data_IF_675679232925
#
_entry.id   IF_675679232925
#
_cell.length_a   1.000
_cell.length_b   1.000
_cell.length_c   1.000
_cell.angle_alpha   90.00
_cell.angle_beta   90.00
_cell.angle_gamma   90.00
#
_symmetry.space_group_name_H-M   'P 1'
#
loop_
_entity.id
_entity.type
_entity.pdbx_description
1 polymer ?
#
# COMPACT_ATOMS: atom_id res chain seq x y z
N UNK A 1 11.32 7.99 -8.67
CA UNK A 1 10.75 7.68 -10.07
C UNK A 1 10.55 5.72 -9.80
N UNK A 2 9.58 5.31 -10.91
CA UNK A 2 9.22 3.60 -10.11
C UNK A 2 10.29 2.72 -11.39
N UNK A 3 10.16 1.95 -10.80
CA UNK A 3 11.52 0.80 -11.38
C UNK A 3 10.80 -0.26 -11.40
N UNK A 4 11.43 -1.38 -12.70
CA UNK A 4 11.17 -2.87 -12.54
C UNK A 4 12.24 -3.93 -12.22
N UNK A 5 12.27 -4.74 -11.08
CA UNK A 5 13.06 -5.52 -11.14
C UNK A 5 12.65 -6.87 -11.00
N UNK A 6 12.76 -7.94 -11.92
CA UNK A 6 12.31 -9.62 -11.21
C UNK A 6 10.66 -9.09 -11.34
N UNK A 7 10.21 -9.72 -10.28
CA UNK A 7 8.60 -9.90 -10.24
C UNK A 7 7.93 -8.80 -9.48
N UNK A 8 9.21 -7.95 -9.17
CA UNK A 8 8.74 -6.83 -7.79
C UNK A 8 8.43 -5.19 -9.19
N UNK A 9 8.24 -4.25 -8.71
CA UNK A 9 8.38 -2.40 -9.14
C UNK A 9 8.91 -2.03 -7.61
N UNK A 10 9.90 -1.23 -7.99
CA UNK A 10 10.07 -0.08 -6.37
C UNK A 10 10.38 1.02 -6.80
N UNK A 11 10.42 2.01 -5.72
CA UNK A 11 10.68 3.65 -5.84
C UNK A 11 12.11 3.89 -5.72
N UNK A 12 12.77 4.74 -6.23
CA UNK A 12 14.07 5.30 -6.56
C UNK A 12 13.73 6.46 -4.81
N UNK A 13 12.87 7.05 -4.33
CA UNK A 13 12.42 7.59 -3.48
C UNK A 13 12.72 6.83 -1.73
N UNK A 14 12.21 5.52 -1.79
CA UNK A 14 12.53 5.09 -0.76
C UNK A 14 14.00 4.22 -0.77
N UNK A 15 14.72 4.40 -1.61
CA UNK A 15 15.98 3.56 -1.27
C UNK A 15 16.89 4.74 -0.49
N UNK A 16 17.25 4.17 1.02
CA UNK A 16 17.48 5.11 1.78
C UNK A 16 18.97 3.48 2.67
N UNK A 17 19.90 4.38 2.78
CA UNK A 17 20.69 3.05 3.93
C UNK A 17 19.99 2.36 4.81
N UNK A 18 19.67 1.19 5.30
CA UNK A 18 19.14 0.52 5.94
C UNK A 18 17.46 -0.25 5.52
N UNK A 19 17.26 0.51 4.49
CA UNK A 19 15.65 0.08 3.89
C UNK A 19 15.94 -0.73 2.71
N UNK A 20 14.64 -1.54 2.88
CA UNK A 20 14.21 -2.48 1.27
C UNK A 20 13.16 -2.56 0.88
N UNK A 21 12.41 -2.47 -0.13
CA UNK A 21 11.32 -2.37 -0.06
C UNK A 21 11.13 -2.84 -1.63
N UNK A 22 9.33 -3.28 -1.93
CA UNK A 22 9.13 -3.63 -3.47
C UNK A 22 7.70 -3.77 -3.60
N UNK A 23 6.80 -3.43 -4.64
CA UNK A 23 5.46 -3.51 -5.08
C UNK A 23 5.59 -5.03 -5.61
N UNK A 24 4.27 -6.17 -5.52
CA UNK A 24 4.23 -6.97 -6.37
C UNK A 24 3.72 -6.76 -7.58
N UNK A 25 4.23 -7.49 -8.64
CA UNK A 25 3.19 -7.68 -9.80
C UNK A 25 2.43 -9.11 -9.53
N UNK A 26 1.92 -9.56 -10.80
CA UNK A 26 0.74 -11.14 -10.46
C UNK A 26 1.79 -12.31 -10.79
N UNK A 27 3.02 -11.82 -11.08
CA UNK A 27 3.94 -12.88 -11.77
C UNK A 27 5.21 -13.48 -10.47
N UNK A 28 5.78 -14.38 -10.65
CA UNK A 28 6.90 -14.83 -9.66
C UNK A 28 6.65 -15.38 -8.84
N UNK A 29 5.06 -16.03 -8.76
CA UNK A 29 4.85 -16.80 -7.45
C UNK A 29 4.17 -18.22 -7.82
N UNK A 30 3.61 -18.90 -7.17
CA UNK A 30 3.38 -20.60 -6.82
C UNK A 30 1.98 -20.90 -7.39
N UNK A 31 1.08 -19.68 -6.81
CA UNK A 31 -0.72 -20.02 -7.45
C UNK A 31 -0.60 -20.75 -9.02
N UNK A 32 -1.64 -21.45 -8.69
CA UNK A 32 -1.82 -21.83 -10.35
C UNK A 32 -3.28 -21.78 -10.90
N UNK A 33 -4.20 -21.51 -9.69
CA UNK A 33 -5.72 -21.27 -10.48
C UNK A 33 -5.57 -20.29 -11.06
N UNK A 34 -6.18 -20.22 -12.69
CA UNK A 34 -5.62 -19.03 -13.70
C UNK A 34 -5.98 -17.19 -13.21
N UNK A 35 -7.28 -17.30 -12.37
CA UNK A 35 -7.37 -15.78 -12.12
C UNK A 35 -6.81 -15.45 -10.79
N UNK A 36 -5.81 -16.48 -10.37
CA UNK A 36 -5.15 -15.99 -8.52
C UNK A 36 -3.40 -16.32 -9.00
N UNK A 37 -2.86 -17.17 -10.50
CA UNK A 37 -1.82 -17.03 -10.53
C UNK A 37 -1.11 -15.67 -11.18
N UNK A 38 0.28 -16.04 -10.63
CA UNK A 38 1.05 -16.57 -9.82
C UNK A 38 1.07 -16.07 -8.77
N UNK A 39 1.33 -14.83 -8.31
CA UNK A 39 1.47 -14.41 -7.22
C UNK A 39 0.33 -13.42 -6.31
N UNK A 40 -0.39 -14.61 -5.64
CA UNK A 40 -1.45 -14.13 -5.22
C UNK A 40 -1.12 -13.65 -3.49
N UNK A 41 -1.10 -13.00 -2.87
CA UNK A 41 -1.01 -12.86 -1.36
C UNK A 41 -2.67 -12.97 -0.35
N UNK A 42 -3.08 -13.80 -1.25
CA UNK A 42 -4.32 -13.95 -0.11
C UNK A 42 -5.32 -15.10 -0.28
N UNK A 43 -5.81 -16.09 -0.16
CA UNK A 43 -6.13 -17.33 -0.08
C UNK A 43 -7.33 -17.38 -0.97
N UNK A 44 -7.76 -16.95 -2.18
CA UNK A 44 -8.98 -16.72 -3.07
C UNK A 44 -9.57 -17.69 -3.74
N UNK A 45 -10.17 -17.57 -4.64
CA UNK A 45 -11.30 -18.40 -5.38
C UNK A 45 -10.46 -19.86 -4.83
N UNK A 46 -9.94 -20.21 -3.72
CA UNK A 46 -9.89 -22.00 -3.47
C UNK A 46 -8.28 -22.14 -3.61
N UNK A 47 -7.42 -20.92 -3.62
CA UNK A 47 -6.18 -20.99 -3.50
C UNK A 47 -5.82 -21.38 -1.98
N UNK A 48 -4.16 -22.48 -2.15
CA UNK A 48 -4.34 -22.77 -0.69
C UNK A 48 -3.38 -21.55 0.14
N UNK A 49 -3.51 -21.67 1.57
CA UNK A 49 -2.88 -21.31 2.27
C UNK A 49 -1.19 -21.30 2.30
N UNK A 50 -0.67 -22.39 1.75
CA UNK A 50 0.54 -22.82 1.91
C UNK A 50 0.91 -22.01 0.41
N UNK A 51 0.78 -22.20 -0.54
CA UNK A 51 0.77 -21.27 -2.01
C UNK A 51 0.74 -19.47 -1.35
N UNK A 52 -0.05 -19.42 -0.98
CA UNK A 52 -0.21 -17.71 -0.19
C UNK A 52 1.10 -17.28 0.62
N UNK A 53 1.42 -18.71 1.78
CA UNK A 53 2.34 -18.57 2.49
C UNK A 53 4.44 -18.08 1.40
N UNK A 54 4.14 -19.11 0.89
CA UNK A 54 5.16 -19.17 0.10
C UNK A 54 5.18 -18.22 -1.16
N UNK A 55 4.43 -17.63 -1.81
CA UNK A 55 4.05 -15.77 -2.50
C UNK A 55 4.90 -15.17 -1.09
N UNK A 56 4.36 -14.92 -0.05
CA UNK A 56 5.00 -13.79 0.50
C UNK A 56 6.05 -14.03 0.69
N UNK A 57 7.11 -15.24 1.14
CA UNK A 57 7.95 -15.48 1.25
C UNK A 57 8.75 -14.77 0.41
N UNK A 58 8.48 -15.28 -1.04
CA UNK A 58 8.58 -14.83 -2.47
C UNK A 58 9.10 -13.33 -2.63
N UNK A 59 7.94 -12.90 -2.13
CA UNK A 59 7.55 -11.20 -2.49
C UNK A 59 8.71 -10.41 -1.67
N UNK A 60 9.01 -10.69 -0.01
CA UNK A 60 10.18 -10.65 0.63
C UNK A 60 11.24 -10.78 0.01
N UNK A 61 11.85 -11.96 -0.18
CA UNK A 61 12.97 -12.37 -1.40
C UNK A 61 13.53 -11.80 -2.34
N UNK A 62 12.18 -11.28 -2.99
CA UNK A 62 12.21 -10.34 -4.36
C UNK A 62 12.85 -8.94 -4.10
N UNK A 63 12.21 -8.62 -2.90
CA UNK A 63 12.89 -7.15 -2.31
C UNK A 63 13.63 -6.92 -1.31
N UNK A 64 14.52 -8.42 -1.00
CA UNK A 64 15.87 -8.47 -0.25
C UNK A 64 15.78 -9.06 0.93
N UNK A 65 14.51 -9.00 1.42
CA UNK A 65 13.69 -9.65 2.95
C UNK A 65 13.65 -10.72 3.50
N UNK A 66 14.15 -11.55 2.55
CA UNK A 66 13.74 -12.96 2.76
C UNK A 66 13.96 -13.81 4.37
N UNK A 67 15.00 -13.37 4.97
CA UNK A 67 15.22 -13.32 5.98
C UNK A 67 14.25 -13.00 7.16
N UNK A 68 13.14 -12.16 7.11
CA UNK A 68 12.96 -11.47 7.99
C UNK A 68 11.46 -11.78 7.63
N UNK A 69 10.45 -11.50 9.50
CA UNK A 69 9.72 -12.36 9.99
C UNK A 69 8.57 -10.76 9.19
N UNK A 70 7.66 -11.07 8.24
CA UNK A 70 6.68 -9.93 7.68
C UNK A 70 5.32 -9.53 8.22
N UNK A 71 5.45 -8.64 8.90
CA UNK A 71 4.21 -8.24 9.54
C UNK A 71 2.98 -7.99 8.98
N UNK A 72 1.90 -8.27 8.60
CA UNK A 72 0.71 -8.04 7.90
C UNK A 72 -0.76 -8.24 8.85
N UNK A 73 -1.74 -8.20 8.00
CA UNK A 73 -3.52 -8.35 8.71
C UNK A 73 -4.43 -8.55 7.75
N UNK A 74 -5.57 -9.13 7.98
CA UNK A 74 -6.73 -8.77 7.68
C UNK A 74 -7.00 -7.25 7.98
N UNK A 75 -7.43 -7.05 6.66
CA UNK A 75 -7.51 -5.96 6.07
C UNK A 75 -8.98 -5.14 6.07
N UNK A 76 -9.17 -4.32 7.05
CA UNK A 76 -10.56 -3.91 6.81
C UNK A 76 -11.74 -2.26 6.42
N UNK A 77 -10.63 -1.72 5.64
CA UNK A 77 -11.04 -0.78 5.03
C UNK A 77 -10.98 0.67 6.08
N UNK A 78 -10.16 0.40 7.09
CA UNK A 78 -10.18 1.04 8.15
C UNK A 78 -9.09 2.85 8.09
N UNK A 79 -8.83 3.28 8.84
CA UNK A 79 -7.50 4.10 9.20
C UNK A 79 -6.71 3.86 9.95
N UNK A 80 -6.90 2.86 10.57
CA UNK A 80 -6.21 1.93 12.04
C UNK A 80 -5.08 1.66 11.64
N UNK A 81 -3.89 2.42 12.49
CA UNK A 81 -2.52 1.90 12.07
C UNK A 81 -1.34 1.62 13.10
N UNK A 82 -0.85 0.32 13.52
CA UNK A 82 -0.39 -0.41 14.19
C UNK A 82 0.96 0.23 14.25
N UNK A 83 1.26 0.91 15.52
CA UNK A 83 2.91 0.86 15.63
C UNK A 83 3.73 -0.60 16.20
N UNK A 84 3.82 -1.26 15.32
CA UNK A 84 4.76 -2.58 15.48
C UNK A 84 6.33 -2.77 15.99
N UNK A 85 6.35 -3.65 17.49
CA UNK A 85 7.44 -3.52 18.04
C UNK A 85 7.75 -5.39 17.92
N UNK A 86 9.07 -5.65 18.67
CA UNK A 86 9.56 -6.89 18.14
C UNK A 86 8.60 -8.09 18.78
N UNK A 87 7.76 -7.41 19.65
CA UNK A 87 6.40 -8.60 20.43
C UNK A 87 5.58 -9.18 19.31
N UNK A 88 5.44 -8.13 18.70
CA UNK A 88 4.03 -8.52 17.81
C UNK A 88 4.52 -9.59 16.08
N UNK A 89 5.68 -9.71 15.98
CA UNK A 89 6.16 -10.70 15.89
C UNK A 89 5.52 -12.25 15.89
N UNK A 90 5.15 -12.45 17.23
CA UNK A 90 4.64 -13.50 18.06
C UNK A 90 3.19 -13.63 17.79
N UNK A 91 2.49 -12.28 17.49
CA UNK A 91 0.71 -12.47 16.95
C UNK A 91 0.63 -13.33 15.99
N UNK A 92 -0.42 -14.00 15.57
CA UNK A 92 -0.77 -14.21 14.78
C UNK A 92 -1.55 -12.94 13.66
N UNK A 93 -1.67 -13.14 12.35
CA UNK A 93 -1.91 -12.24 11.16
C UNK A 93 -3.41 -11.37 11.49
N UNK A 94 -4.24 -13.25 11.79
CA UNK A 94 -5.73 -13.01 11.62
C UNK A 94 -6.01 -12.10 13.08
N UNK A 95 -5.42 -12.09 13.99
CA UNK A 95 -5.70 -11.30 15.15
C UNK A 95 -5.60 -9.47 15.15
N UNK A 96 -4.80 -9.40 13.83
CA UNK A 96 -4.52 -7.96 13.59
C UNK A 96 -6.26 -7.12 12.26
N UNK A 97 -6.57 -6.53 12.74
CA UNK A 97 -7.93 -6.10 11.70
C UNK A 97 -7.60 -4.71 11.94
N UNK A 98 -6.66 -4.13 10.75
CA UNK A 98 -5.99 -2.83 10.86
C UNK A 98 -5.75 -3.18 9.38
N UNK A 99 -5.15 -1.49 8.97
CA UNK A 99 -5.02 -1.52 7.15
C UNK A 99 -3.45 -0.50 7.03
N UNK A 100 -3.09 -0.40 8.47
CA UNK A 100 -1.44 0.26 8.43
C UNK A 100 -0.48 -0.19 9.41
N UNK A 101 0.55 -0.21 9.15
CA UNK A 101 1.87 -0.56 10.43
C UNK A 101 3.09 0.50 10.06
N UNK A 102 3.13 0.88 11.07
CA UNK A 102 5.16 1.20 11.38
C UNK A 102 5.56 1.10 12.56
N UNK A 103 7.50 1.38 11.89
CA UNK A 103 8.02 0.56 12.71
C UNK A 103 8.95 1.15 12.66
N UNK A 104 10.38 1.15 13.79
CA UNK A 104 11.59 1.17 14.10
C UNK A 104 12.52 0.48 14.20
N UNK A 105 11.93 -0.89 14.06
CA UNK A 105 12.72 -1.97 15.02
C UNK A 105 13.69 -2.75 13.46
N UNK A 106 14.41 -3.14 13.38
CA UNK A 106 15.45 -3.70 12.13
C UNK A 106 15.16 -5.04 12.51
N UNK A 107 15.55 -5.67 11.10
CA UNK A 107 15.31 -7.09 10.52
C UNK A 107 13.43 -7.55 10.80
N UNK A 108 12.61 -6.71 11.22
CA UNK A 108 11.18 -6.47 10.70
C UNK A 108 10.97 -5.95 9.00
N UNK A 109 10.02 -6.88 8.51
CA UNK A 109 9.06 -6.32 7.09
C UNK A 109 7.60 -6.20 7.43
N UNK A 110 7.24 -5.14 6.67
CA UNK A 110 5.84 -4.53 7.15
C UNK A 110 5.11 -5.03 5.45
N UNK A 111 3.79 -5.42 5.51
CA UNK A 111 3.19 -6.07 4.15
C UNK A 111 2.11 -5.24 3.95
N UNK A 112 1.57 -4.76 3.20
CA UNK A 112 -0.49 -4.62 2.60
C UNK A 112 -0.58 -5.00 1.35
N UNK A 113 -1.51 -5.54 1.28
CA UNK A 113 -2.14 -6.30 0.48
C UNK A 113 -3.10 -4.87 -0.72
N UNK A 114 -3.22 -5.49 -2.03
CA UNK A 114 -3.76 -4.74 -2.83
C UNK A 114 -4.12 -5.18 -3.91
N UNK A 115 -5.59 -5.21 -4.45
CA UNK A 115 -5.81 -4.90 -5.42
C UNK A 115 -7.17 -3.91 -6.05
N UNK A 116 -6.48 -2.84 -6.55
CA UNK A 116 -6.72 -1.52 -7.10
C UNK A 116 -6.54 -0.89 -6.37
N UNK A 117 -7.12 -0.71 -4.48
CA UNK A 117 -6.24 0.06 -3.66
C UNK A 117 -5.39 0.63 -3.80
N UNK A 118 -4.94 1.44 -2.78
CA UNK A 118 -3.39 2.51 -2.93
C UNK A 118 -2.32 1.50 -1.92
N UNK A 119 -1.36 0.41 -2.00
CA UNK A 119 -0.50 0.45 -0.98
C UNK A 119 0.32 1.46 -1.29
N UNK A 120 0.44 2.23 -0.35
CA UNK A 120 1.43 3.35 0.53
C UNK A 120 2.58 2.66 1.21
N UNK A 121 3.94 2.91 0.83
CA UNK A 121 4.79 2.70 1.37
C UNK A 121 5.72 4.23 1.55
N UNK A 122 6.20 4.08 3.05
CA UNK A 122 7.27 5.12 4.12
C UNK A 122 8.45 4.99 4.53
N UNK A 123 9.13 5.85 4.58
CA UNK A 123 10.66 5.41 5.04
C UNK A 123 11.00 7.15 5.22
N UNK A 124 11.34 6.84 6.46
CA UNK A 124 11.86 8.31 7.36
C UNK A 124 13.42 8.13 7.76
N UNK A 125 13.67 8.85 8.63
CA UNK A 125 14.96 9.29 9.36
C UNK A 125 15.04 9.81 10.97
N UNK A 126 15.66 9.10 11.75
CA UNK A 126 15.58 9.94 12.83
C UNK A 126 17.23 10.89 13.03
N UNK A 127 16.82 11.63 14.13
CA UNK A 127 18.26 12.64 13.90
C UNK A 127 19.34 11.51 13.87
N UNK A 128 19.50 10.49 14.50
CA UNK A 128 20.37 9.41 15.04
C UNK A 128 20.88 8.86 13.14
N UNK A 129 20.45 9.00 12.13
CA UNK A 129 20.29 8.39 10.57
C UNK A 129 19.60 7.16 11.14
N UNK A 130 18.81 6.41 12.07
CA UNK A 130 18.20 5.30 11.94
C UNK A 130 16.85 5.20 11.62
N UNK A 131 16.40 4.23 10.38
CA UNK A 131 15.07 4.35 9.86
C UNK A 131 14.10 3.99 10.79
N UNK A 132 13.01 4.70 10.19
CA UNK A 132 11.90 4.44 10.53
C UNK A 132 10.83 4.30 9.13
N UNK A 133 10.08 3.03 9.40
CA UNK A 133 8.86 2.71 8.07
C UNK A 133 7.42 2.62 8.17
N UNK A 134 6.70 2.80 7.20
CA UNK A 134 5.55 2.30 7.39
C UNK A 134 5.05 2.02 5.88
N UNK A 135 3.62 0.91 6.23
CA UNK A 135 2.93 0.53 4.76
C UNK A 135 1.60 0.87 5.55
N UNK A 136 0.84 1.13 4.75
CA UNK A 136 -0.68 1.25 4.34
C UNK A 136 -1.56 0.79 3.56
N UNK A 137 -2.43 0.26 3.66
CA UNK A 137 -3.92 0.25 2.89
C UNK A 137 -4.48 1.13 2.55
N UNK A 138 -4.73 1.89 1.20
CA UNK A 138 -5.30 3.08 1.56
C UNK A 138 -6.47 2.61 0.25
N UNK A 139 -7.52 1.87 0.81
CA UNK A 139 -8.83 1.96 0.06
C UNK A 139 -9.39 3.39 0.41
N UNK A 140 -10.49 3.47 -0.56
CA UNK A 140 -11.42 4.98 -0.33
C UNK A 140 -11.47 5.26 1.18
N UNK A 141 -12.37 4.15 1.89
CA UNK A 141 -12.57 4.75 3.11
C UNK A 141 -11.10 5.28 4.05
N UNK A 142 -10.12 4.54 4.15
CA UNK A 142 -9.06 4.68 4.36
C UNK A 142 -8.53 5.89 4.46
N UNK A 143 -8.41 6.29 2.69
CA UNK A 143 -8.12 7.70 2.42
C UNK A 143 -8.89 8.65 3.31
N UNK A 144 -10.16 8.76 2.63
CA UNK A 144 -10.94 9.69 3.33
C UNK A 144 -10.58 9.84 4.85
N UNK A 145 -10.48 8.79 5.60
CA UNK A 145 -10.13 8.86 7.12
C UNK A 145 -9.02 9.06 7.51
N UNK A 146 -7.52 9.42 6.22
CA UNK A 146 -6.39 10.01 6.48
C UNK A 146 -5.68 8.85 6.81
N UNK A 147 -5.97 7.80 6.58
CA UNK A 147 -4.62 6.24 6.93
C UNK A 147 -3.24 7.10 6.49
N UNK A 148 -3.33 7.85 5.72
CA UNK A 148 -1.79 8.29 4.98
C UNK A 148 -1.01 9.20 6.06
N UNK A 149 -1.79 9.62 6.57
CA UNK A 149 -1.61 11.25 8.10
C UNK A 149 -1.07 10.31 9.01
N UNK A 150 -2.35 9.52 9.37
CA UNK A 150 -1.94 8.78 10.51
C UNK A 150 -0.30 8.11 10.39
N UNK A 151 -0.64 7.69 9.49
CA UNK A 151 1.10 6.55 9.57
C UNK A 151 2.46 7.47 9.71
N UNK A 152 2.22 8.87 9.36
CA UNK A 152 3.16 9.83 8.74
C UNK A 152 3.32 10.53 10.76
N UNK A 153 2.03 10.70 11.11
CA UNK A 153 2.43 11.40 12.58
C UNK A 153 2.92 10.04 13.85
N UNK A 154 2.36 8.48 12.84
CA UNK A 154 3.22 7.72 14.15
C UNK A 154 4.24 7.09 13.68
N UNK A 155 5.23 8.09 12.72
CA UNK A 155 6.37 7.59 12.51
C UNK A 155 6.96 8.56 13.04
N UNK A 156 6.36 9.82 12.79
CA UNK A 156 7.01 11.54 13.77
C UNK A 156 7.10 11.27 15.49
N UNK A 157 5.90 10.09 15.84
CA UNK A 157 6.61 9.66 17.51
C UNK A 157 7.34 9.12 18.03
N UNK A 158 7.82 7.80 16.70
CA UNK A 158 8.47 7.18 16.56
C UNK A 158 9.83 7.82 16.29
N UNK A 159 10.28 8.96 16.30
CA UNK A 159 11.03 10.09 16.55
C UNK A 159 11.71 10.50 14.60
N UNK A 160 10.93 9.81 13.79
CA UNK A 160 11.11 10.47 12.25
C UNK A 160 10.98 11.73 12.48
N UNK A 161 11.98 12.58 11.44
CA UNK A 161 11.99 13.61 11.18
C UNK A 161 11.19 13.90 10.39
N UNK A 162 10.11 14.50 10.01
CA UNK A 162 8.98 14.89 9.13
C UNK A 162 9.48 15.02 8.13
N UNK A 163 10.44 16.20 7.63
CA UNK A 163 11.20 16.49 6.36
C UNK A 163 11.98 15.20 5.73
N UNK A 164 12.05 14.22 6.40
CA UNK A 164 13.18 13.25 6.07
C UNK A 164 11.77 12.23 5.27
N UNK A 165 10.83 11.82 5.51
CA UNK A 165 9.92 11.23 5.20
C UNK A 165 9.67 11.48 3.98
N UNK A 166 9.92 10.24 2.96
CA UNK A 166 9.17 9.88 1.82
C UNK A 166 8.28 8.91 1.61
N UNK A 167 7.76 9.07 0.50
CA UNK A 167 6.59 8.23 0.12
C UNK A 167 6.48 7.76 -1.16
N UNK A 168 6.28 6.15 -1.03
CA UNK A 168 5.56 5.70 -2.49
C UNK A 168 4.18 5.21 -2.48
N UNK A 169 3.29 5.90 -3.41
CA UNK A 169 2.14 5.20 -3.73
C UNK A 169 2.16 4.22 -4.80
N UNK A 170 2.23 2.92 -4.69
CA UNK A 170 2.17 2.35 -5.34
C UNK A 170 1.18 1.61 -7.16
N UNK A 171 1.10 0.60 -7.24
CA UNK A 171 0.51 0.53 -8.77
C UNK A 171 -1.03 0.18 -7.83
N UNK A 172 -1.66 1.25 -8.47
CA UNK A 172 -3.22 1.35 -8.04
C UNK A 172 -4.31 1.37 -9.06
N UNK A 173 -5.73 1.54 -8.86
CA UNK A 173 -6.68 1.63 -9.57
C UNK A 173 -6.30 3.37 -9.75
N UNK A 174 -6.53 4.01 -11.00
CA UNK A 174 -6.13 5.36 -11.46
C UNK A 174 -7.94 5.77 -11.77
N UNK A 175 -7.64 6.91 -11.89
CA UNK A 175 -9.03 8.26 -12.07
C UNK A 175 -9.76 7.55 -13.40
N UNK A 176 -8.65 7.18 -14.48
CA UNK A 176 -8.95 6.70 -16.17
C UNK A 176 -10.04 5.36 -15.71
N UNK A 177 -10.12 4.34 -14.36
CA UNK A 177 -10.90 3.28 -14.34
C UNK A 177 -11.55 3.12 -12.94
N UNK A 178 -11.03 4.42 -12.32
CA UNK A 178 -12.32 4.48 -11.17
C UNK A 178 -12.97 5.12 -10.83
N UNK A 179 -14.49 4.85 -12.01
CA UNK A 179 -15.99 5.19 -11.54
C UNK A 179 -16.12 4.50 -10.71
N UNK A 180 -16.85 5.89 -9.97
CA UNK A 180 -17.66 5.80 -8.52
C UNK A 180 -19.28 6.44 -9.04
N UNK A 181 -20.10 6.31 -8.21
CA UNK A 181 -21.60 6.92 -8.44
C UNK A 181 -21.84 8.28 -7.21
N UNK A 182 -22.87 8.51 -7.42
CA UNK A 182 -23.39 9.69 -6.27
C UNK A 182 -23.16 9.08 -4.73
N UNK A 183 -23.53 7.84 -4.42
CA UNK A 183 -23.49 7.61 -3.24
C UNK A 183 -21.99 8.10 -2.29
N UNK A 184 -21.43 7.10 -3.50
CA UNK A 184 -19.85 7.27 -3.14
C UNK A 184 -19.54 8.89 -3.37
N UNK A 185 -20.03 9.91 -3.49
CA UNK A 185 -19.47 11.57 -3.11
C UNK A 185 -20.41 11.69 -2.14
N UNK A 186 -21.23 11.60 -1.96
CA UNK A 186 -22.13 11.75 -0.74
C UNK A 186 -21.13 11.01 0.31
N UNK A 187 -20.55 9.95 0.45
CA UNK A 187 -20.04 9.44 1.24
C UNK A 187 -18.10 10.47 1.47
N UNK A 188 -17.73 10.70 0.71
CA UNK A 188 -16.86 11.35 0.71
C UNK A 188 -17.15 12.77 1.12
N UNK A 189 -18.02 13.37 0.83
CA UNK A 189 -18.40 14.56 1.48
C UNK A 189 -18.54 14.51 3.06
N UNK A 190 -18.61 13.35 3.34
CA UNK A 190 -19.47 13.45 4.53
C UNK A 190 -18.30 13.04 5.51
N UNK A 191 -17.32 12.80 4.73
CA UNK A 191 -15.92 12.22 5.79
C UNK A 191 -14.67 13.95 5.75
N UNK A 192 -15.35 14.33 5.05
CA UNK A 192 -14.31 15.74 4.33
C UNK A 192 -15.19 16.71 4.10
N UNK A 193 -15.04 16.99 2.78
CA UNK A 193 -16.01 18.23 2.63
C UNK A 193 -16.55 18.55 0.64
N UNK A 194 -17.43 19.31 0.35
CA UNK A 194 -18.03 19.62 -1.25
C UNK A 194 -16.38 20.28 -1.93
N UNK A 195 -15.71 20.86 -1.27
CA UNK A 195 -14.50 21.17 -1.79
C UNK A 195 -13.29 20.21 -2.28
N UNK A 196 -13.02 18.95 -1.52
CA UNK A 196 -12.67 18.32 -1.32
C UNK A 196 -12.41 17.04 -2.38
N UNK A 197 -14.18 16.92 -2.28
CA UNK A 197 -14.53 15.95 -2.93
C UNK A 197 -14.84 16.36 -5.05
N UNK A 198 -15.08 17.75 -4.93
CA UNK A 198 -15.35 18.45 -6.47
C UNK A 198 -13.29 18.19 -6.93
N UNK A 199 -12.89 18.80 -6.03
CA UNK A 199 -11.18 18.51 -6.62
C UNK A 199 -10.33 17.22 -6.80
N UNK A 200 -11.43 16.27 -6.65
CA UNK A 200 -10.93 14.87 -7.00
C UNK A 200 -12.23 13.86 -7.48
N UNK A 201 -12.56 14.41 -7.52
CA UNK A 201 -13.56 13.33 -8.55
C UNK A 201 -14.22 14.00 -9.97
N UNK A 202 -14.32 14.16 -11.01
CA UNK A 202 -14.45 14.43 -12.05
C UNK A 202 -15.79 14.00 -12.72
N UNK A 203 -16.80 14.79 -13.02
CA UNK A 203 -17.61 14.01 -14.08
C UNK A 203 -16.86 14.14 -15.20
N UNK A 204 -17.55 13.03 -16.11
CA UNK A 204 -16.99 12.30 -17.44
C UNK A 204 -18.04 11.46 -18.16
N UNK A 205 -18.97 12.36 -19.50
CA UNK A 205 -19.60 11.98 -20.33
C UNK A 205 -20.97 11.38 -19.42
N UNK A 206 -21.47 11.90 -18.31
CA UNK A 206 -22.08 11.55 -17.09
C UNK A 206 -22.32 10.54 -16.21
N UNK A 207 -20.72 10.26 -15.97
CA UNK A 207 -20.26 9.16 -15.26
C UNK A 207 -18.77 9.88 -14.11
N UNK A 208 -18.87 9.60 -13.23
CA UNK A 208 -17.83 10.13 -12.22
C UNK A 208 -16.87 9.22 -12.03
N UNK A 209 -15.53 9.79 -11.82
CA UNK A 209 -14.16 8.98 -12.06
C UNK A 209 -13.82 9.95 -10.90
N UNK A 210 -13.18 9.19 -9.71
CA UNK A 210 -11.88 9.49 -8.51
C UNK A 210 -10.39 9.69 -8.53
N UNK A 211 -10.04 10.01 -8.41
CA UNK A 211 -8.14 10.12 -8.51
C UNK A 211 -8.46 10.03 -6.71
N UNK A 212 -7.96 8.30 -6.19
CA UNK A 212 -7.46 8.20 -4.75
C UNK A 212 -5.83 8.97 -4.54
N UNK A 213 -5.54 8.53 -5.66
CA UNK A 213 -3.94 9.35 -5.81
C UNK A 213 -3.69 10.67 -5.31
N UNK A 214 -4.13 11.65 -6.28
CA UNK A 214 -4.65 13.12 -5.74
C UNK A 214 -5.37 13.26 -4.11
N UNK A 215 -6.57 12.64 -4.14
CA UNK A 215 -6.50 12.61 -2.70
C UNK A 215 -5.68 12.55 -1.46
N UNK A 216 -4.76 11.12 -1.46
CA UNK A 216 -3.32 11.06 -0.68
C UNK A 216 -2.93 12.04 -0.87
N UNK A 217 -2.21 12.59 -1.91
CA UNK A 217 -1.47 13.66 -1.87
C UNK A 217 -2.02 14.86 -1.26
N UNK A 218 -2.84 15.59 -1.50
CA UNK A 218 -3.69 16.81 -0.63
C UNK A 218 -3.93 15.99 0.65
N UNK A 219 -4.11 14.94 1.67
CA UNK A 219 -3.78 14.22 2.90
C UNK A 219 -2.03 14.90 2.95
N UNK A 220 -1.25 14.28 2.49
CA UNK A 220 -0.32 13.79 2.72
C UNK A 220 0.59 15.50 2.68
N UNK A 221 1.02 16.24 1.71
CA UNK A 221 0.65 17.59 1.86
C UNK A 221 0.08 18.13 2.98
N UNK A 222 -1.27 18.02 3.53
CA UNK A 222 -2.01 18.80 4.63
C UNK A 222 -1.05 18.01 5.92
N UNK A 223 -0.54 16.87 5.72
CA UNK A 223 0.60 16.25 7.19
C UNK A 223 1.98 16.53 7.24
N UNK A 224 1.78 17.58 6.13
CA UNK A 224 3.23 18.35 6.04
C UNK A 224 4.51 17.63 5.43
N UNK A 225 4.07 16.59 4.83
CA UNK A 225 4.53 16.34 3.31
C UNK A 225 5.00 17.09 2.42
N UNK A 226 6.07 17.52 2.09
CA UNK A 226 6.51 17.95 0.65
C UNK A 226 6.30 17.26 -0.85
N UNK A 227 5.80 17.86 -2.00
CA UNK A 227 5.48 16.74 -3.24
C UNK A 227 6.36 16.57 -3.81
N UNK A 228 7.51 16.76 -3.20
CA UNK A 228 8.63 16.30 -3.89
C UNK A 228 9.19 15.25 -3.14
N UNK A 229 8.60 14.92 -1.84
CA UNK A 229 8.97 13.81 -1.25
C UNK A 229 7.98 12.46 -1.57
N UNK A 230 6.75 13.08 -2.31
CA UNK A 230 5.55 11.63 -2.86
C UNK A 230 6.05 11.34 -4.44
N UNK A 231 7.05 10.03 -4.50
CA UNK A 231 6.75 9.44 -5.97
C UNK A 231 5.31 8.78 -5.83
N UNK A 232 4.40 8.29 -6.92
CA UNK A 232 3.62 7.77 -7.69
C UNK A 232 3.96 7.14 -8.72
N UNK A 233 3.59 5.72 -8.83
CA UNK A 233 3.49 4.56 -9.94
C UNK A 233 2.17 5.34 -10.68
N UNK A 234 2.72 5.29 -11.79
CA UNK A 234 1.88 5.77 -13.34
C UNK A 234 1.07 4.27 -13.69
N UNK A 235 1.79 3.22 -13.41
CA UNK A 235 0.49 1.63 -13.53
C UNK A 235 -0.39 2.03 -13.07
N UNK A 236 -1.66 2.07 -13.84
CA UNK A 236 -3.29 2.05 -13.38
C UNK A 236 -3.18 0.25 -13.38
N UNK A 237 -3.64 -0.75 -12.68
CA UNK A 237 -3.65 -1.53 -12.18
C UNK A 237 -5.13 -2.54 -13.14
N UNK A 238 -5.92 -1.62 -13.04
CA UNK A 238 -7.19 -2.40 -14.20
C UNK A 238 -6.79 -2.21 -15.69
N UNK A 239 -5.89 -0.84 -15.71
CA UNK A 239 -5.40 -1.02 -17.56
C UNK A 239 -4.36 -2.40 -17.29
N UNK A 240 -3.64 -2.68 -16.71
CA UNK A 240 -2.68 -3.26 -17.03
C UNK A 240 -2.71 -4.39 -15.72
N UNK A 241 -3.81 -5.10 -16.12
CA UNK A 241 -4.53 -6.64 -15.44
C UNK A 241 -3.52 -7.97 -15.68
N UNK A 242 -3.00 -7.70 -16.94
CA UNK A 242 -1.98 -9.05 -17.24
C UNK A 242 -0.53 -8.90 -16.32
N UNK A 243 -0.44 -7.59 -15.46
CA UNK A 243 0.84 -7.31 -14.90
C UNK A 243 0.58 -7.14 -13.64
N UNK A 244 -0.86 -6.95 -13.15
CA UNK A 244 -1.14 -6.81 -11.47
C UNK A 244 -2.47 -6.90 -11.39
N UNK A 245 -2.57 -7.84 -10.27
CA UNK A 245 -4.00 -8.08 -10.17
C UNK A 245 -5.12 -7.12 -9.82
N UNK A 246 -6.56 -7.37 -10.10
CA UNK A 246 -7.59 -6.29 -10.19
C UNK A 246 -8.76 -6.80 -9.69
N UNK A 247 -9.27 -5.63 -9.12
CA UNK A 247 -10.70 -6.31 -8.53
C UNK A 247 -11.57 -5.78 -9.67
N UNK A 248 -11.65 -4.72 -10.20
CA UNK A 248 -12.35 -4.01 -11.32
C UNK A 248 -12.03 -4.36 -12.53
N UNK A 249 -11.07 -4.62 -12.87
CA UNK A 249 -10.89 -5.25 -14.62
C UNK A 249 -11.58 -7.01 -14.68
N UNK A 250 -11.47 -7.51 -13.33
CA UNK A 250 -11.69 -9.23 -13.36
C UNK A 250 -13.48 -9.51 -12.80
N UNK A 251 -14.32 -8.09 -12.52
CA UNK A 251 -15.53 -8.22 -11.60
C UNK A 251 -14.99 -8.99 -10.46
N UNK A 252 -14.18 -9.10 -9.98
CA UNK A 252 -13.59 -9.65 -8.17
C UNK A 252 -13.17 -11.11 -8.23
N UNK A 253 -13.08 -11.44 -9.39
CA UNK A 253 -12.30 -12.56 -9.75
C UNK A 253 -10.93 -12.47 -10.00
N UNK A 254 -9.87 -12.54 -9.22
CA UNK A 254 -9.01 -12.23 -9.27
C UNK A 254 -7.79 -12.40 -7.72
N UNK A 255 -6.38 -12.74 -7.53
CA UNK A 255 -5.44 -12.66 -6.74
C UNK A 255 -5.51 -11.45 -6.39
N UNK A 256 -4.18 -11.30 -5.06
CA UNK A 256 -4.07 -9.88 -4.61
C UNK A 256 -2.67 -10.18 -4.68
N UNK A 257 -2.19 -8.84 -5.17
CA UNK A 257 -0.96 -8.24 -4.86
C UNK A 257 -0.54 -7.35 -3.32
N UNK A 258 0.44 -6.31 -3.27
CA UNK A 258 0.53 -5.57 -2.59
C UNK A 258 1.89 -4.52 -2.31
N UNK A 259 2.23 -4.23 -1.09
CA UNK A 259 3.65 -3.34 -1.20
C UNK A 259 4.50 -3.83 0.30
N UNK A 260 5.37 -4.88 0.27
CA UNK A 260 6.33 -4.97 1.24
C UNK A 260 7.45 -3.41 0.99
N UNK A 261 7.87 -2.99 3.09
CA UNK A 261 9.28 -2.91 3.22
C UNK A 261 9.46 -3.50 4.22
N UNK A 262 10.89 -3.23 4.65
CA UNK A 262 11.65 -3.99 6.10
C UNK A 262 13.08 -2.71 5.80
N UNK A 263 13.56 -2.81 7.43
CA UNK A 263 14.67 -2.46 7.79
C UNK A 263 15.71 -3.58 7.75
N UNK A 264 16.70 -3.05 7.00
CA UNK A 264 17.60 -4.12 6.70
C UNK A 264 18.92 -4.16 8.29
N UNK A 265 19.56 -5.32 8.95
CA UNK A 265 19.70 -5.35 10.03
C UNK A 265 21.18 -5.08 9.27
#
# INVERSE_FOLDING_TARGET
MFHKRNHIVYSDHLLQSGVSHGFATRTGGVSVIPEVASMSLAPLLGDSPDNVSRNIGLLASYAGLESYPVIYGSQVHSAEVLTVTAEDVKIPHEERQLDGYVTDVPGIALMVKSADCLPILFSGSKVDGSPVIGATHAGWKGTVCGIAAVAVEKMVILGAIRDTIRVAIGPSIHECCFEVKEDFIESVISYTDEGFAHRHIREKDGRYFASLQDMNIEILESAGISREMIDISTDCTAHMSDVYHSHRATGGKRGVGGGIIGIIK
#
